data_IF_452404587536
#
_entry.id   IF_452404587536
#
_cell.length_a   1.000
_cell.length_b   1.000
_cell.length_c   1.000
_cell.angle_alpha   90.00
_cell.angle_beta   90.00
_cell.angle_gamma   90.00
#
_symmetry.space_group_name_H-M   'P 1'
#
loop_
_entity.id
_entity.type
_entity.pdbx_description
1 polymer ?
#
# COMPACT_ATOMS: atom_id res chain seq x y z
N UNK A 1 4.38 21.77 -4.44
CA UNK A 1 3.90 20.71 -3.51
C UNK A 1 3.60 19.64 -3.18
N UNK A 2 3.16 18.98 -4.67
CA UNK A 2 2.85 17.66 -4.93
C UNK A 2 3.49 16.59 -4.85
N UNK A 3 4.82 17.08 -5.23
CA UNK A 3 5.66 16.05 -5.43
C UNK A 3 6.52 15.94 -4.34
N UNK A 4 6.77 16.96 -3.47
CA UNK A 4 7.37 16.67 -1.68
C UNK A 4 6.21 15.51 -1.17
N UNK A 5 4.95 15.91 -1.01
CA UNK A 5 3.99 15.15 -0.50
C UNK A 5 4.20 12.97 -0.99
N UNK A 6 4.33 13.33 -2.35
CA UNK A 6 4.50 12.08 -2.99
C UNK A 6 5.77 11.22 -2.65
N UNK A 7 6.74 11.95 -2.53
CA UNK A 7 8.10 11.75 -1.80
C UNK A 7 7.90 11.19 -0.53
N UNK A 8 7.19 11.95 0.63
CA UNK A 8 7.13 11.96 1.64
C UNK A 8 5.71 10.15 2.08
N UNK A 9 5.41 10.06 1.03
CA UNK A 9 4.06 8.57 0.59
C UNK A 9 5.14 7.74 0.66
N UNK A 10 5.78 7.88 -0.34
CA UNK A 10 6.74 6.60 -0.83
C UNK A 10 7.91 6.50 0.19
N UNK A 11 8.16 7.58 1.04
CA UNK A 11 9.25 7.20 2.17
C UNK A 11 8.89 6.33 3.09
N UNK A 12 7.50 6.31 3.34
CA UNK A 12 6.82 6.08 4.43
C UNK A 12 6.68 4.63 3.69
N UNK A 13 6.01 3.78 2.52
CA UNK A 13 6.14 3.14 2.77
C UNK A 13 7.25 1.84 2.26
N UNK A 14 8.37 2.64 1.76
CA UNK A 14 9.50 2.17 1.68
C UNK A 14 10.72 1.36 3.29
N UNK A 15 10.07 2.68 4.46
CA UNK A 15 10.33 2.06 5.83
C UNK A 15 9.83 0.96 6.35
N UNK A 16 9.30 0.28 5.68
CA UNK A 16 8.32 -0.67 5.93
C UNK A 16 9.17 -2.12 5.52
N UNK A 17 9.89 -1.73 4.23
CA UNK A 17 10.15 -2.75 3.69
C UNK A 17 11.57 -3.11 4.02
N UNK A 18 11.94 -2.80 5.42
CA UNK A 18 13.37 -3.45 6.07
C UNK A 18 13.35 -5.07 6.54
N UNK A 19 13.65 -5.78 5.61
CA UNK A 19 14.15 -7.07 6.02
C UNK A 19 13.29 -7.92 7.25
N UNK A 20 12.41 -8.33 7.19
CA UNK A 20 11.60 -9.28 7.80
C UNK A 20 12.06 -10.85 7.81
N UNK A 21 13.41 -11.08 8.14
CA UNK A 21 13.50 -12.90 8.09
C UNK A 21 12.15 -13.10 8.99
N UNK A 22 11.66 -14.23 8.02
CA UNK A 22 10.95 -14.96 8.79
C UNK A 22 11.04 -15.67 9.71
N UNK A 23 11.63 -15.68 10.97
CA UNK A 23 11.54 -15.99 12.46
C UNK A 23 10.26 -16.43 12.83
N UNK A 24 9.74 -17.72 12.49
CA UNK A 24 8.29 -17.89 13.03
C UNK A 24 8.84 -17.59 14.90
N UNK A 25 8.66 -16.77 15.69
CA UNK A 25 8.64 -16.99 16.79
C UNK A 25 6.99 -17.03 17.56
N UNK A 26 6.79 -17.88 17.72
CA UNK A 26 5.36 -18.31 18.61
C UNK A 26 5.51 -17.35 20.00
N UNK A 27 5.42 -16.01 19.99
CA UNK A 27 4.85 -15.13 21.01
C UNK A 27 3.88 -15.91 21.61
N UNK A 28 3.87 -17.20 22.80
CA UNK A 28 2.81 -17.36 23.51
C UNK A 28 2.34 -16.34 24.52
N UNK A 29 1.46 -15.59 24.60
CA UNK A 29 1.15 -14.42 25.83
C UNK A 29 0.24 -15.19 26.26
N UNK A 30 0.67 -15.59 27.48
CA UNK A 30 -0.11 -16.24 28.83
C UNK A 30 -1.04 -14.34 29.45
N UNK A 31 -1.78 -14.28 28.51
CA UNK A 31 -3.21 -13.32 29.37
C UNK A 31 -3.72 -14.00 30.53
N UNK A 32 -3.46 -14.09 31.26
CA UNK A 32 -4.52 -14.21 32.94
C UNK A 32 -5.43 -13.06 32.93
N UNK A 33 -6.53 -12.94 32.86
CA UNK A 33 -7.24 -11.90 33.58
C UNK A 33 -7.90 -12.31 34.74
N UNK A 34 -6.63 -11.09 35.70
CA UNK A 34 -7.31 -11.47 37.32
C UNK A 34 -7.46 -9.96 37.31
N UNK A 35 -8.19 -9.25 37.65
CA UNK A 35 -9.42 -7.96 37.98
C UNK A 35 -8.11 -6.81 38.83
N UNK A 36 -7.75 -5.90 37.64
CA UNK A 36 -6.80 -4.37 38.60
C UNK A 36 -6.70 -4.16 37.63
N UNK A 37 -6.93 -2.57 37.84
CA UNK A 37 -6.67 -1.33 36.74
C UNK A 37 -5.87 -1.86 34.89
N UNK A 38 -6.32 -0.93 34.72
CA UNK A 38 -5.95 -0.85 33.45
C UNK A 38 -4.58 -0.41 32.62
N UNK A 39 -3.91 -0.38 33.50
CA UNK A 39 -2.41 0.32 33.76
C UNK A 39 -1.19 -0.67 33.99
N UNK A 40 -1.12 -1.81 32.95
CA UNK A 40 -0.50 -2.33 32.53
C UNK A 40 1.17 -1.84 31.54
N UNK A 41 1.50 -1.14 32.67
CA UNK A 41 3.07 -0.61 32.27
C UNK A 41 3.54 -1.60 31.81
N UNK A 42 3.73 -1.96 30.44
CA UNK A 42 5.30 -2.92 30.23
C UNK A 42 6.67 -2.51 30.62
N UNK A 43 6.94 -3.08 31.59
CA UNK A 43 8.55 -2.30 31.93
C UNK A 43 9.34 -3.42 30.58
N UNK A 44 9.79 -2.64 29.39
CA UNK A 44 10.56 -3.43 28.50
C UNK A 44 12.19 -3.91 29.43
N UNK A 45 12.69 -4.65 29.61
CA UNK A 45 14.00 -5.41 30.18
C UNK A 45 14.91 -4.14 30.99
N UNK A 46 14.87 -3.11 30.01
CA UNK A 46 15.83 -1.97 30.09
C UNK A 46 15.17 -0.54 30.71
N UNK A 47 14.08 -1.27 31.58
CA UNK A 47 13.29 0.18 32.52
C UNK A 47 12.63 1.41 31.22
N UNK A 48 12.55 0.96 30.21
CA UNK A 48 12.32 1.88 29.58
C UNK A 48 10.40 1.40 29.17
N UNK A 49 9.61 2.85 29.48
CA UNK A 49 8.11 2.51 29.23
C UNK A 49 8.52 3.04 27.54
N UNK A 50 8.28 1.50 26.97
CA UNK A 50 7.51 1.24 25.83
C UNK A 50 5.80 1.77 25.84
N UNK A 51 5.34 2.32 24.82
CA UNK A 51 4.21 2.40 24.27
C UNK A 51 3.90 0.88 23.73
N UNK A 52 2.86 0.07 23.49
CA UNK A 52 2.72 -1.04 22.98
C UNK A 52 2.18 0.03 21.62
N UNK A 53 3.29 -0.64 20.62
CA UNK A 53 3.10 -0.01 19.29
C UNK A 53 2.00 -1.08 18.29
N UNK A 54 1.08 0.07 18.11
CA UNK A 54 -0.16 -0.37 17.36
C UNK A 54 0.06 -2.12 16.37
N UNK A 55 -0.84 -2.99 16.29
CA UNK A 55 -0.31 -3.76 15.72
C UNK A 55 -1.24 -3.35 14.25
N UNK A 56 0.31 -3.21 13.23
CA UNK A 56 0.21 -2.63 11.86
C UNK A 56 -0.16 -3.97 11.02
N UNK A 57 -1.17 -3.81 10.40
CA UNK A 57 -2.06 -5.12 9.78
C UNK A 57 -2.02 -4.56 7.91
N UNK A 58 -2.24 -5.32 6.95
CA UNK A 58 -2.77 -4.66 5.63
C UNK A 58 -3.81 -5.43 5.80
N UNK A 59 -5.27 -5.01 5.71
CA UNK A 59 -6.31 -5.62 5.39
C UNK A 59 -6.70 -5.20 3.45
N UNK A 60 -6.66 -6.65 3.23
CA UNK A 60 -7.32 -6.86 1.63
C UNK A 60 -8.98 -5.66 1.62
N UNK A 61 -8.98 -5.19 0.97
CA UNK A 61 -10.50 -4.90 0.28
C UNK A 61 -10.83 -5.25 -1.06
N UNK A 62 -10.29 -5.51 -2.17
CA UNK A 62 -10.67 -5.11 -3.67
C UNK A 62 -9.60 -5.65 -4.46
N UNK A 63 -10.30 -6.39 -5.40
CA UNK A 63 -9.29 -6.95 -6.61
C UNK A 63 -9.88 -6.18 -8.01
N UNK A 64 -9.04 -5.37 -8.56
CA UNK A 64 -9.23 -4.67 -9.70
C UNK A 64 -8.17 -4.74 -10.57
N UNK A 65 -8.15 -4.19 -12.41
CA UNK A 65 -7.52 -3.83 -13.01
C UNK A 65 -6.97 -2.14 -12.85
N UNK A 66 -5.47 -2.13 -13.63
CA UNK A 66 -5.12 -1.35 -13.56
C UNK A 66 -5.66 -1.03 -15.01
N UNK A 67 -5.85 0.49 -14.76
CA UNK A 67 -6.42 1.04 -16.34
C UNK A 67 -5.58 2.29 -17.28
N UNK A 68 -5.48 2.78 -18.16
CA UNK A 68 -4.76 3.11 -18.93
C UNK A 68 -2.99 3.02 -19.04
N UNK A 69 -2.46 1.49 -18.75
CA UNK A 69 -1.79 1.28 -19.42
C UNK A 69 -1.31 1.42 -20.99
N UNK A 70 -2.09 1.15 -21.96
CA UNK A 70 -1.82 1.70 -22.93
C UNK A 70 -1.52 3.12 -23.22
N UNK A 71 -1.39 4.17 -22.49
CA UNK A 71 -0.94 5.68 -22.41
C UNK A 71 0.02 6.03 -21.48
N UNK A 72 1.34 4.87 -21.51
CA UNK A 72 2.01 5.25 -20.21
C UNK A 72 3.16 4.66 -21.11
N UNK A 73 4.12 5.59 -21.45
CA UNK A 73 5.39 5.52 -22.38
C UNK A 73 6.46 4.77 -21.77
N UNK A 74 7.10 3.99 -22.59
CA UNK A 74 7.75 2.83 -22.03
C UNK A 74 7.63 1.57 -20.94
N UNK A 75 5.96 1.45 -21.04
CA UNK A 75 5.09 0.33 -20.67
C UNK A 75 5.98 -1.03 -20.97
N UNK A 76 6.55 -1.12 -22.07
CA UNK A 76 6.63 -2.96 -22.25
C UNK A 76 8.33 -2.74 -21.80
N UNK A 77 8.94 -1.98 -21.57
CA UNK A 77 10.26 -1.77 -20.76
C UNK A 77 10.21 -2.07 -19.28
N UNK A 78 8.76 -1.43 -18.91
CA UNK A 78 8.65 -1.41 -17.89
C UNK A 78 7.83 -3.11 -17.13
N UNK A 79 6.86 -3.67 -18.01
CA UNK A 79 6.34 -4.89 -18.23
C UNK A 79 7.29 -6.21 -17.94
N UNK A 80 8.90 -5.77 -18.19
CA UNK A 80 10.04 -6.79 -17.81
C UNK A 80 10.12 -6.57 -16.39
N UNK A 81 9.97 -5.47 -15.74
CA UNK A 81 10.72 -5.27 -14.45
C UNK A 81 9.24 -5.27 -13.33
N UNK A 82 8.07 -5.78 -13.58
CA UNK A 82 6.75 -6.15 -12.90
C UNK A 82 6.96 -7.54 -12.58
N UNK A 83 6.26 -7.73 -11.70
CA UNK A 83 6.33 -9.33 -11.03
C UNK A 83 4.83 -9.22 -10.01
N UNK A 84 4.59 -10.46 -10.42
CA UNK A 84 3.20 -10.85 -9.37
C UNK A 84 3.94 -10.86 -7.94
N UNK A 85 3.04 -10.55 -7.19
CA UNK A 85 3.06 -10.10 -5.98
C UNK A 85 3.87 -8.84 -5.25
N UNK A 86 4.40 -8.04 -6.29
CA UNK A 86 4.83 -6.68 -6.37
C UNK A 86 4.23 -5.82 -5.72
N UNK A 87 4.40 -4.77 -5.18
CA UNK A 87 3.99 -3.56 -4.12
C UNK A 87 4.20 -2.72 -4.95
N UNK A 88 3.15 -1.64 -5.03
CA UNK A 88 2.59 -0.87 -5.46
C UNK A 88 2.20 0.30 -4.97
N UNK A 89 2.49 1.69 -5.10
CA UNK A 89 1.97 2.93 -4.48
C UNK A 89 1.11 3.15 -4.99
N UNK A 90 0.00 4.14 -4.36
CA UNK A 90 -1.07 4.98 -4.76
C UNK A 90 -0.77 6.22 -4.60
N UNK A 91 -0.94 7.13 -5.65
CA UNK A 91 -1.36 8.80 -5.39
C UNK A 91 -2.71 9.41 -6.07
N UNK A 92 -2.88 10.18 -4.82
CA UNK A 92 -4.11 11.04 -5.49
C UNK A 92 -3.74 12.20 -6.21
N UNK A 93 -4.61 12.25 -7.32
CA UNK A 93 -4.41 13.94 -8.15
C UNK A 93 -5.69 14.21 -8.35
N UNK A 94 -6.32 15.33 -7.15
CA UNK A 94 -7.33 16.21 -7.29
C UNK A 94 -7.80 16.95 -8.32
N UNK A 95 -6.38 16.90 -8.59
CA UNK A 95 -6.36 18.05 -9.85
C UNK A 95 -5.87 17.80 -11.28
N UNK A 96 -6.60 16.54 -11.71
CA UNK A 96 -6.40 16.19 -12.77
C UNK A 96 -7.72 16.38 -13.48
N UNK A 97 -7.23 17.25 -15.00
CA UNK A 97 -7.96 17.60 -15.10
C UNK A 97 -9.07 16.37 -15.83
N UNK A 98 -9.46 15.21 -16.18
CA UNK A 98 -10.01 14.12 -16.78
C UNK A 98 -10.81 13.84 -15.38
N UNK A 99 -10.64 13.48 -14.12
CA UNK A 99 -10.82 12.58 -13.07
C UNK A 99 -10.40 13.41 -11.43
N UNK A 100 -11.37 14.44 -10.60
CA UNK A 100 -10.89 14.75 -9.56
C UNK A 100 -10.75 13.19 -8.45
N UNK A 101 -11.29 12.23 -9.42
CA UNK A 101 -10.72 11.15 -8.34
C UNK A 101 -9.90 10.32 -8.35
N UNK A 102 -8.59 10.74 -9.56
CA UNK A 102 -8.27 10.00 -9.92
C UNK A 102 -6.84 9.32 -8.76
N UNK A 103 -6.72 8.45 -9.43
CA UNK A 103 -5.70 7.56 -8.06
C UNK A 103 -4.64 6.92 -8.92
N UNK A 104 -3.00 7.58 -8.79
CA UNK A 104 -2.39 7.49 -10.10
C UNK A 104 -1.73 6.18 -9.82
N UNK A 105 -1.02 5.00 -10.25
CA UNK A 105 -0.93 3.68 -9.88
C UNK A 105 0.95 3.97 -10.28
N UNK A 106 1.85 3.70 -9.43
CA UNK A 106 3.35 3.34 -9.41
C UNK A 106 3.99 2.65 -8.47
N UNK A 107 5.21 2.00 -9.26
CA UNK A 107 5.94 1.22 -8.85
C UNK A 107 6.77 1.98 -7.65
N UNK A 108 7.07 0.81 -7.12
CA UNK A 108 8.10 1.51 -5.57
C UNK A 108 9.23 2.63 -6.14
N UNK A 109 9.63 2.60 -7.11
CA UNK A 109 10.86 2.82 -8.01
C UNK A 109 10.27 4.33 -8.77
N UNK A 110 9.06 4.86 -8.58
CA UNK A 110 8.39 5.55 -8.79
C UNK A 110 7.73 5.80 -10.08
N UNK A 111 8.34 4.76 -11.53
CA UNK A 111 7.94 4.77 -12.55
C UNK A 111 6.05 4.52 -12.68
N UNK A 112 5.00 5.26 -12.98
CA UNK A 112 3.95 5.50 -13.41
C UNK A 112 3.42 3.88 -14.32
N UNK A 113 2.75 3.30 -14.05
CA UNK A 113 1.90 2.36 -14.35
C UNK A 113 0.83 2.13 -14.99
N UNK A 114 0.03 3.22 -14.28
CA UNK A 114 -1.63 3.43 -14.79
C UNK A 114 -2.56 4.18 -13.48
N UNK A 115 -3.60 3.68 -13.82
CA UNK A 115 -4.55 4.20 -12.76
C UNK A 115 -5.52 3.48 -12.30
N UNK A 116 -5.97 3.75 -10.74
CA UNK A 116 -7.42 2.72 -10.85
C UNK A 116 -8.22 2.70 -11.58
N UNK A 117 -9.00 2.51 -12.25
CA UNK A 117 -10.60 2.05 -12.61
C UNK A 117 -11.03 3.57 -12.23
N UNK A 118 -12.33 4.34 -12.79
CA UNK A 118 -13.08 4.98 -12.47
C UNK A 118 -14.57 4.75 -11.82
N UNK A 119 -14.65 3.65 -12.07
CA UNK A 119 -15.75 2.71 -11.43
C UNK A 119 -15.40 2.48 -9.83
N UNK A 120 -14.25 2.04 -9.80
CA UNK A 120 -13.62 1.64 -8.44
C UNK A 120 -12.72 3.14 -7.73
N UNK A 121 -12.23 3.74 -7.72
CA UNK A 121 -11.60 5.03 -7.49
C UNK A 121 -12.38 5.58 -6.27
N UNK A 122 -13.83 6.13 -6.46
CA UNK A 122 -14.26 6.54 -5.97
C UNK A 122 -14.19 6.37 -4.18
N UNK A 123 -14.57 5.30 -3.87
CA UNK A 123 -14.59 4.83 -2.38
C UNK A 123 -12.93 4.91 -2.12
N UNK A 124 -12.00 4.27 -2.82
CA UNK A 124 -10.78 4.43 -2.07
C UNK A 124 -9.93 5.86 -2.61
N UNK A 125 -10.48 7.15 -3.12
CA UNK A 125 -9.96 8.22 -2.98
C UNK A 125 -10.28 9.22 -1.95
N UNK A 126 -11.82 8.50 -1.16
CA UNK A 126 -12.22 9.06 0.31
C UNK A 126 -11.47 8.82 0.70
N UNK A 127 -11.39 7.29 0.78
CA UNK A 127 -10.36 6.85 1.92
C UNK A 127 -8.72 7.71 2.08
N UNK A 128 -8.02 7.34 1.30
CA UNK A 128 -6.98 8.58 1.13
C UNK A 128 -6.94 10.07 1.67
N UNK A 129 -8.06 10.56 1.13
CA UNK A 129 -8.27 11.56 1.63
C UNK A 129 -8.89 11.94 2.92
N UNK A 130 -9.61 11.02 3.95
CA UNK A 130 -9.52 10.70 4.71
C UNK A 130 -8.04 10.16 5.72
N UNK A 131 -7.18 10.53 5.11
CA UNK A 131 -5.68 10.43 5.62
C UNK A 131 -5.40 8.66 5.77
N UNK A 132 -6.01 7.39 5.10
CA UNK A 132 -6.04 6.24 5.24
C UNK A 132 -4.89 5.64 4.38
N UNK A 133 -3.78 5.22 4.95
CA UNK A 133 -2.99 4.61 3.48
C UNK A 133 -3.24 3.29 2.76
N UNK A 134 -3.27 3.17 1.63
CA UNK A 134 -3.63 2.64 0.50
C UNK A 134 -2.21 2.02 -0.06
N UNK A 135 -2.48 0.48 -0.59
CA UNK A 135 -1.66 0.23 -1.71
C UNK A 135 -2.04 -1.04 -2.00
N UNK A 136 -1.26 -1.00 -3.28
CA UNK A 136 -1.74 -2.35 -4.74
C UNK A 136 -0.75 -3.69 -4.49
N UNK A 137 -1.16 -4.47 -4.95
CA UNK A 137 -0.04 -5.83 -4.96
C UNK A 137 -0.56 -6.08 -6.47
N UNK A 138 0.49 -6.66 -7.20
CA UNK A 138 0.05 -7.47 -8.85
C UNK A 138 -0.50 -9.06 -8.30
N UNK A 139 -1.43 -8.72 -8.99
CA UNK A 139 -1.89 -10.29 -8.26
C UNK A 139 -1.85 -11.18 -9.74
N UNK A 140 -1.85 -10.69 -11.00
CA UNK A 140 -1.71 -11.06 -12.21
C UNK A 140 -1.10 -10.36 -13.05
N UNK A 141 -0.43 -10.53 -13.94
CA UNK A 141 -0.03 -9.98 -15.60
C UNK A 141 0.05 -10.63 -16.43
N UNK A 142 -0.88 -10.23 -17.39
CA UNK A 142 -1.32 -11.04 -18.53
C UNK A 142 -0.71 -9.77 -20.09
N UNK A 143 0.07 -10.50 -20.80
CA UNK A 143 0.04 -9.35 -21.96
C UNK A 143 -0.87 -10.15 -23.21
N UNK A 144 -1.54 -8.75 -23.41
CA UNK A 144 -2.69 -9.10 -25.06
C UNK A 144 -2.26 -8.70 -26.31
N UNK A 145 -1.15 -9.16 -27.20
CA UNK A 145 -0.65 -8.01 -27.96
C UNK A 145 0.33 -7.28 -27.24
N UNK A 146 0.21 -5.69 -28.06
CA UNK A 146 0.59 -4.66 -27.52
C UNK A 146 -0.08 -4.15 -26.27
N UNK A 147 -1.38 -4.69 -25.52
CA UNK A 147 -1.50 -4.67 -24.34
C UNK A 147 -1.11 -4.95 -23.24
N UNK A 148 -0.91 -4.34 -22.20
CA UNK A 148 -0.50 -4.85 -20.52
C UNK A 148 -1.76 -4.84 -19.59
N UNK A 149 -2.16 -5.93 -19.52
CA UNK A 149 -3.25 -5.70 -18.60
C UNK A 149 -2.89 -6.12 -17.31
N UNK A 150 -2.95 -5.70 -16.20
CA UNK A 150 -2.52 -6.05 -14.58
C UNK A 150 -3.86 -5.90 -13.69
N UNK A 151 -4.03 -6.92 -13.05
CA UNK A 151 -4.72 -7.15 -12.34
C UNK A 151 -3.72 -7.24 -11.03
N UNK A 152 -4.48 -6.57 -9.96
CA UNK A 152 -3.88 -5.57 -8.71
C UNK A 152 -5.01 -5.78 -7.99
N UNK A 153 -4.91 -6.11 -6.46
CA UNK A 153 -5.29 -6.30 -4.80
C UNK A 153 -5.35 -5.01 -4.59
N UNK A 154 -6.03 -4.38 -3.72
CA UNK A 154 -6.08 -3.28 -2.74
C UNK A 154 -5.91 -3.37 -1.81
N UNK A 155 -5.39 -3.11 -0.69
CA UNK A 155 -4.98 -3.08 0.69
C UNK A 155 -5.08 -1.84 1.50
N UNK A 156 -5.42 -1.67 2.41
CA UNK A 156 -5.41 -0.68 3.42
C UNK A 156 -4.87 -1.35 4.35
N UNK A 157 -3.54 0.05 4.85
CA UNK A 157 -2.69 -0.21 6.17
C UNK A 157 -2.89 0.11 7.00
N UNK A 158 -3.11 -0.06 8.43
CA UNK A 158 -3.44 0.33 10.04
C UNK A 158 -2.38 0.23 11.16
#
# INVERSE_FOLDING_TARGET
VDEERKRAQLARLRGNLGGGSCMHSRMSFPFKPEGGSVIGLIHGKDGTLGMPVPFERDIFLFDTCVAGTSHVEGIEALESQLREGERLAFFREPDNPHDPQAILVQTMSGQTVGYVPRRDNVVFARLMDAGKQLFGTISKKEKKGNWLSLSIQIFLHE
#
